data_IF_672500629113
#
_entry.id   IF_672500629113
#
_cell.length_a   1.000
_cell.length_b   1.000
_cell.length_c   1.000
_cell.angle_alpha   90.00
_cell.angle_beta   90.00
_cell.angle_gamma   90.00
#
_symmetry.space_group_name_H-M   'P 1'
#
loop_
_entity.id
_entity.type
_entity.pdbx_description
1 polymer ?
#
# COMPACT_ATOMS: atom_id res chain seq x y z
N UNK A 1 13.39 7.11 3.09
CA UNK A 1 12.11 7.13 2.68
C UNK A 1 11.77 8.18 2.55
N UNK A 2 11.00 8.79 0.99
CA UNK A 2 10.30 9.80 1.03
C UNK A 2 8.39 9.88 0.36
N UNK A 3 7.48 10.34 1.27
CA UNK A 3 6.65 10.27 0.64
C UNK A 3 5.80 11.90 0.67
N UNK A 4 5.40 12.39 -0.85
CA UNK A 4 4.80 13.22 -0.43
C UNK A 4 5.28 14.42 -0.60
N UNK A 5 6.47 14.73 -0.99
CA UNK A 5 7.95 15.31 -0.43
C UNK A 5 8.08 15.38 0.78
N UNK A 6 7.85 14.69 2.45
CA UNK A 6 8.28 14.61 3.15
C UNK A 6 9.29 13.66 3.63
N UNK A 7 10.03 13.26 4.63
CA UNK A 7 10.66 12.00 4.84
C UNK A 7 10.20 11.45 6.04
N UNK A 8 9.48 9.99 5.68
CA UNK A 8 8.59 9.14 5.82
C UNK A 8 9.11 8.11 7.00
N UNK A 9 10.55 7.59 6.84
CA UNK A 9 11.63 6.85 7.08
C UNK A 9 13.00 6.61 7.15
N UNK A 10 13.36 6.56 7.77
CA UNK A 10 15.26 6.11 8.05
C UNK A 10 15.65 5.50 8.57
N UNK A 11 16.76 5.13 7.73
CA UNK A 11 17.42 3.70 8.32
C UNK A 11 19.10 3.43 7.71
N UNK A 12 19.57 2.27 8.95
CA UNK A 12 21.36 2.32 7.99
C UNK A 12 21.35 0.80 8.11
N UNK A 13 21.68 0.33 6.81
CA UNK A 13 22.40 -0.90 6.78
C UNK A 13 23.97 -0.96 7.27
N UNK A 14 24.34 -2.29 7.52
CA UNK A 14 26.00 -2.13 7.56
C UNK A 14 26.06 -3.77 6.65
N UNK A 15 26.95 -3.76 6.02
CA UNK A 15 27.36 -4.67 4.93
C UNK A 15 28.85 -4.79 5.11
N UNK A 16 29.26 -6.06 4.87
CA UNK A 16 30.85 -6.21 5.44
C UNK A 16 31.29 -6.51 3.66
N UNK A 17 32.44 -5.99 3.48
CA UNK A 17 33.16 -5.87 2.00
C UNK A 17 34.41 -6.25 1.98
N UNK A 18 34.69 -7.09 1.49
CA UNK A 18 36.61 -7.14 1.74
C UNK A 18 36.70 -6.80 0.44
N UNK A 19 37.55 -5.67 0.56
CA UNK A 19 38.50 -4.38 -0.23
C UNK A 19 39.42 -5.66 -1.32
N UNK A 20 38.97 -5.33 -2.47
CA UNK A 20 39.80 -5.81 -3.32
C UNK A 20 39.74 -7.38 -3.88
N UNK A 21 38.55 -7.76 -3.45
CA UNK A 21 37.94 -8.97 -3.82
C UNK A 21 36.58 -9.03 -4.05
N UNK A 22 35.89 -7.99 -3.83
CA UNK A 22 34.60 -7.80 -4.35
C UNK A 22 34.13 -6.82 -4.98
N UNK A 23 33.78 -6.65 -6.18
CA UNK A 23 33.42 -5.54 -7.39
C UNK A 23 32.21 -5.86 -7.49
N UNK A 24 31.37 -6.44 -7.07
CA UNK A 24 29.90 -6.69 -7.08
C UNK A 24 29.51 -7.11 -5.42
N UNK A 25 27.83 -6.40 -5.12
CA UNK A 25 27.59 -7.05 -3.87
C UNK A 25 26.14 -6.76 -4.19
N UNK A 26 25.06 -8.02 -3.19
CA UNK A 26 23.85 -7.50 -3.41
C UNK A 26 23.27 -7.25 -1.62
N UNK A 27 22.48 -6.59 -1.24
CA UNK A 27 22.34 -6.25 -0.14
C UNK A 27 20.58 -6.25 -0.10
N UNK A 28 20.33 -7.05 0.80
CA UNK A 28 18.69 -7.02 1.57
C UNK A 28 18.43 -5.53 2.22
N UNK A 29 17.44 -4.54 2.03
CA UNK A 29 17.00 -3.80 2.82
C UNK A 29 15.46 -4.23 2.91
N UNK A 30 14.58 -4.53 4.14
CA UNK A 30 13.86 -4.65 4.74
C UNK A 30 13.06 -3.27 5.37
N UNK A 31 12.00 -2.74 5.20
CA UNK A 31 10.91 -1.80 5.91
C UNK A 31 9.57 -2.15 5.80
N UNK A 32 9.18 -1.84 6.82
CA UNK A 32 8.01 -1.85 7.00
C UNK A 32 7.03 -0.20 6.72
N UNK A 33 5.86 -0.79 4.93
CA UNK A 33 5.43 0.69 4.90
C UNK A 33 3.58 0.85 5.60
N UNK A 34 4.01 2.28 6.61
CA UNK A 34 2.95 2.99 7.13
C UNK A 34 2.11 3.27 5.81
N UNK A 35 0.77 2.98 6.08
CA UNK A 35 -0.29 3.47 5.37
C UNK A 35 -0.63 5.10 4.98
N UNK A 36 0.37 6.04 6.00
CA UNK A 36 0.12 7.43 6.05
C UNK A 36 1.27 7.98 4.85
N UNK A 37 1.74 6.95 4.65
CA UNK A 37 3.57 7.38 3.90
C UNK A 37 3.62 6.37 2.55
N UNK A 38 2.62 5.80 2.15
CA UNK A 38 2.49 4.65 0.90
C UNK A 38 2.25 5.42 -0.21
N UNK A 39 1.72 6.87 -0.17
CA UNK A 39 1.51 7.55 -1.44
C UNK A 39 3.15 7.83 -2.51
N UNK A 40 3.03 7.06 -3.59
CA UNK A 40 4.68 8.02 -4.57
C UNK A 40 5.75 7.64 -3.50
N UNK A 41 6.04 6.35 -3.06
CA UNK A 41 7.67 6.60 -2.19
C UNK A 41 8.39 6.44 -2.92
N UNK A 42 9.46 7.18 -2.62
CA UNK A 42 11.26 6.97 -3.60
C UNK A 42 12.17 6.90 -1.67
N UNK A 43 12.31 6.03 -2.50
CA UNK A 43 13.87 5.35 -1.65
C UNK A 43 14.91 5.60 -1.99
N UNK A 44 15.79 6.60 -1.31
CA UNK A 44 17.22 6.91 -1.28
C UNK A 44 18.34 5.96 -0.65
N UNK A 45 19.27 5.97 -1.48
CA UNK A 45 19.92 5.31 -0.24
C UNK A 45 21.79 5.96 -0.72
N UNK A 46 21.82 5.88 0.10
CA UNK A 46 23.68 6.56 0.06
C UNK A 46 24.13 5.90 0.79
N UNK A 47 25.87 6.16 0.51
CA UNK A 47 27.01 5.70 0.85
C UNK A 47 28.16 6.82 1.03
N UNK A 48 28.93 6.68 1.62
CA UNK A 48 30.42 7.59 2.13
C UNK A 48 31.32 6.33 2.22
N UNK A 49 32.36 6.54 1.03
CA UNK A 49 33.37 5.91 1.02
C UNK A 49 34.54 6.55 1.70
N UNK A 50 35.85 5.83 1.93
CA UNK A 50 36.53 6.52 2.78
C UNK A 50 37.76 7.63 2.54
N UNK A 51 37.33 7.70 0.95
CA UNK A 51 37.85 8.75 0.59
C UNK A 51 37.04 10.15 0.64
N UNK A 52 35.62 9.72 1.14
CA UNK A 52 34.87 10.92 1.26
C UNK A 52 34.20 11.22 0.33
N UNK A 53 34.34 10.13 -0.70
CA UNK A 53 33.13 10.30 -2.12
C UNK A 53 32.06 10.00 -1.36
N UNK A 54 31.07 10.40 -2.16
CA UNK A 54 29.37 10.08 -1.92
C UNK A 54 28.63 9.79 -3.70
N UNK A 55 28.17 8.50 -2.96
CA UNK A 55 27.41 7.37 -3.94
C UNK A 55 26.45 7.55 -3.64
N UNK A 56 25.21 8.02 -4.74
CA UNK A 56 23.37 7.44 -4.33
C UNK A 56 22.29 7.33 -5.25
N UNK A 57 22.32 6.35 -4.86
CA UNK A 57 20.66 6.37 -6.13
C UNK A 57 19.34 6.13 -5.58
N UNK A 58 18.36 6.27 -6.34
CA UNK A 58 17.14 6.55 -5.89
C UNK A 58 15.75 5.44 -6.43
N UNK A 59 15.12 4.63 -6.13
CA UNK A 59 13.94 4.12 -6.90
C UNK A 59 12.61 4.88 -6.28
N UNK A 60 11.75 5.08 -7.11
CA UNK A 60 10.41 5.06 -7.09
C UNK A 60 9.35 3.58 -6.87
N UNK A 61 8.33 3.27 -6.02
CA UNK A 61 7.71 2.41 -5.74
C UNK A 61 6.52 2.76 -5.57
N UNK A 62 5.67 1.94 -5.83
CA UNK A 62 4.24 2.03 -6.03
C UNK A 62 4.10 0.85 -5.06
N UNK A 63 2.89 1.33 -4.06
CA UNK A 63 2.52 0.25 -3.34
C UNK A 63 1.22 -0.01 -3.76
N UNK A 64 0.71 -1.25 -3.82
CA UNK A 64 -0.70 -1.71 -4.26
C UNK A 64 -1.60 -0.88 -3.38
N UNK A 65 -2.89 -0.58 -3.68
CA UNK A 65 -4.00 0.46 -2.94
C UNK A 65 -5.02 -1.06 -2.69
N UNK A 66 -4.75 -0.78 -0.90
CA UNK A 66 -5.30 -1.81 0.01
C UNK A 66 -6.26 -0.70 1.12
N UNK A 67 -7.24 -1.57 1.64
CA UNK A 67 -7.87 -1.07 2.96
C UNK A 67 -7.31 -2.27 3.90
N UNK A 68 -7.15 -1.27 5.28
CA UNK A 68 -6.42 -2.17 6.90
C UNK A 68 -7.45 -2.88 7.05
N UNK A 69 -9.01 -1.97 7.38
CA UNK A 69 -10.20 -2.61 7.89
C UNK A 69 -10.74 -3.31 6.72
N UNK A 70 -10.78 -4.30 6.85
CA UNK A 70 -11.95 -5.54 5.94
C UNK A 70 -13.22 -5.71 6.64
N UNK A 71 -14.16 -4.88 6.02
CA UNK A 71 -15.54 -5.32 5.89
C UNK A 71 -16.21 -6.21 5.38
N UNK A 72 -16.82 -7.73 5.98
CA UNK A 72 -17.49 -8.23 4.78
C UNK A 72 -19.04 -8.11 4.94
N UNK A 73 -20.05 -8.00 3.59
CA UNK A 73 -21.19 -7.87 3.69
C UNK A 73 -21.91 -8.78 3.18
N UNK A 74 -22.71 -9.92 3.49
CA UNK A 74 -23.70 -11.03 2.97
C UNK A 74 -25.16 -11.30 3.29
N UNK A 75 -25.74 -11.59 2.47
CA UNK A 75 -27.54 -12.30 2.93
C UNK A 75 -27.22 -13.56 3.05
N UNK A 76 -27.82 -14.12 4.59
CA UNK A 76 -28.15 -15.61 4.69
C UNK A 76 -28.88 -16.11 3.29
N UNK A 77 -29.29 -15.43 2.51
CA UNK A 77 -29.93 -16.11 1.47
C UNK A 77 -29.77 -14.76 0.32
N UNK A 78 -29.51 -15.83 -1.01
CA UNK A 78 -29.14 -14.91 -2.25
C UNK A 78 -30.24 -14.20 -2.29
N UNK A 79 -31.62 -14.59 -2.90
CA UNK A 79 -32.65 -14.34 -3.03
C UNK A 79 -33.83 -14.57 -2.37
N UNK A 80 -35.09 -13.80 -2.20
CA UNK A 80 -35.92 -13.53 -1.11
C UNK A 80 -37.75 -13.29 -1.66
N UNK A 81 -38.76 -13.61 -1.52
CA UNK A 81 -39.80 -13.02 -2.20
C UNK A 81 -40.42 -11.23 -1.92
N UNK A 82 -40.77 -10.81 -2.55
CA UNK A 82 -41.15 -9.52 -2.63
C UNK A 82 -41.91 -9.58 -1.19
N UNK A 83 -41.25 -8.35 -0.13
CA UNK A 83 -41.55 -7.96 1.21
C UNK A 83 -41.41 -8.98 2.51
N UNK A 84 -40.50 -10.44 1.64
CA UNK A 84 -40.22 -11.01 2.69
C UNK A 84 -39.32 -10.91 3.94
N UNK A 85 -38.64 -11.07 4.61
CA UNK A 85 -37.84 -10.84 6.18
C UNK A 85 -36.18 -11.34 5.20
N UNK A 86 -35.71 -10.65 5.57
CA UNK A 86 -34.20 -11.04 5.22
C UNK A 86 -33.14 -10.39 5.88
N UNK A 87 -31.79 -11.49 6.49
CA UNK A 87 -31.25 -11.09 7.24
C UNK A 87 -29.67 -10.83 6.41
N UNK A 88 -29.52 -9.47 6.78
CA UNK A 88 -28.03 -9.02 5.98
C UNK A 88 -26.59 -9.05 7.51
N UNK A 89 -25.69 -9.80 6.73
CA UNK A 89 -24.91 -9.54 7.82
C UNK A 89 -23.29 -9.11 7.55
N UNK A 90 -23.08 -8.58 8.79
CA UNK A 90 -21.51 -8.07 8.49
C UNK A 90 -20.59 -8.50 9.33
N UNK A 91 -19.61 -8.52 9.36
CA UNK A 91 -18.21 -8.44 9.79
C UNK A 91 -17.35 -7.77 9.63
N UNK A 92 -16.40 -7.41 10.58
CA UNK A 92 -15.58 -6.11 10.39
C UNK A 92 -14.34 -6.01 11.71
N UNK A 93 -13.63 -4.71 11.88
CA UNK A 93 -13.08 -4.69 12.87
C UNK A 93 -13.69 -3.96 13.91
N UNK A 94 -13.63 -4.60 15.37
CA UNK A 94 -14.09 -3.87 16.59
C UNK A 94 -14.01 -2.47 16.48
N UNK A 95 -14.88 -1.33 16.63
CA UNK A 95 -14.53 -0.26 17.11
C UNK A 95 -15.02 0.65 15.57
N UNK A 96 -15.06 0.12 14.66
CA UNK A 96 -15.60 0.89 13.36
C UNK A 96 -16.95 0.78 13.14
N UNK A 97 -17.38 2.42 12.74
CA UNK A 97 -18.86 2.69 11.82
C UNK A 97 -18.39 2.37 10.34
N UNK A 98 -20.15 1.34 10.01
CA UNK A 98 -20.21 1.10 8.90
C UNK A 98 -21.62 1.73 8.43
N UNK A 99 -21.33 2.10 7.12
CA UNK A 99 -22.49 2.55 6.38
C UNK A 99 -22.87 1.86 5.41
N UNK A 100 -23.90 1.54 5.36
CA UNK A 100 -25.02 0.50 4.57
C UNK A 100 -25.67 1.28 3.26
N UNK A 101 -25.48 0.87 2.11
CA UNK A 101 -26.26 1.29 0.72
C UNK A 101 -26.50 0.21 0.12
N UNK A 102 -28.27 0.28 -0.25
CA UNK A 102 -29.03 -0.65 -0.96
C UNK A 102 -29.31 0.24 -1.80
N UNK A 103 -29.63 -0.48 -3.07
CA UNK A 103 -29.51 0.16 -4.44
C UNK A 103 -30.43 -0.71 -5.49
N UNK A 104 -31.60 -0.81 -6.13
CA UNK A 104 -31.93 -1.38 -6.73
C UNK A 104 -30.96 -1.34 -8.29
N UNK A 105 -31.03 -2.80 -8.96
CA UNK A 105 -30.19 -3.06 -9.98
C UNK A 105 -30.53 -2.51 -11.67
N UNK A 106 -31.85 -1.67 -11.44
CA UNK A 106 -31.85 -1.20 -12.42
C UNK A 106 -31.75 0.32 -12.10
N UNK A 107 -31.53 1.11 -10.98
CA UNK A 107 -30.68 1.64 -10.74
C UNK A 107 -29.44 2.67 -11.03
N UNK A 108 -28.62 1.01 -10.49
CA UNK A 108 -27.43 0.97 -10.70
C UNK A 108 -27.04 0.95 -12.28
N UNK A 109 -27.90 -0.06 -13.02
CA UNK A 109 -27.84 0.36 -14.47
C UNK A 109 -28.29 1.56 -15.26
N UNK A 110 -28.93 2.66 -14.67
CA UNK A 110 -29.10 4.05 -15.15
C UNK A 110 -28.44 4.91 -14.94
N UNK A 111 -27.28 4.89 -13.85
CA UNK A 111 -26.89 5.64 -13.26
C UNK A 111 -25.49 5.04 -12.54
N UNK A 112 -24.35 4.50 -13.04
CA UNK A 112 -23.28 3.60 -12.55
C UNK A 112 -22.09 4.77 -11.89
N UNK A 113 -22.14 5.85 -12.26
CA UNK A 113 -21.00 6.84 -11.76
C UNK A 113 -21.65 7.39 -10.75
N UNK A 114 -23.18 6.68 -9.75
CA UNK A 114 -23.32 6.80 -8.69
C UNK A 114 -22.60 6.30 -7.34
N UNK A 115 -21.89 4.83 -7.93
CA UNK A 115 -21.49 3.69 -7.62
C UNK A 115 -20.90 4.14 -6.52
N UNK A 116 -20.40 3.51 -5.72
CA UNK A 116 -19.40 3.83 -4.34
C UNK A 116 -18.14 2.66 -4.55
N UNK A 117 -17.42 3.23 -5.46
CA UNK A 117 -16.52 2.37 -5.58
C UNK A 117 -14.97 2.35 -4.51
N UNK A 118 -13.91 1.52 -4.57
CA UNK A 118 -12.68 1.45 -3.95
C UNK A 118 -11.95 2.48 -4.97
N UNK A 119 -12.10 2.76 -5.63
CA UNK A 119 -11.17 3.37 -6.84
C UNK A 119 -11.59 5.23 -6.21
N UNK A 120 -13.16 5.27 -6.56
CA UNK A 120 -13.19 6.42 -6.27
C UNK A 120 -13.02 7.03 -4.69
N UNK A 121 -12.87 6.15 -3.68
CA UNK A 121 -12.74 6.32 -2.44
C UNK A 121 -10.82 6.59 -2.05
N UNK A 122 -10.11 5.89 -2.97
CA UNK A 122 -8.39 6.06 -3.13
C UNK A 122 -8.44 7.08 -4.23
N UNK A 123 -9.11 7.69 -4.91
CA UNK A 123 -8.84 8.89 -5.86
C UNK A 123 -9.27 10.71 -4.68
N UNK A 124 -10.51 10.59 -3.86
CA UNK A 124 -11.46 11.46 -2.92
C UNK A 124 -10.12 11.53 -2.14
N UNK A 125 -9.43 10.59 -1.18
CA UNK A 125 -8.80 10.86 0.27
C UNK A 125 -7.54 10.29 0.24
N UNK A 126 -7.33 9.83 -0.89
CA UNK A 126 -5.70 9.36 -0.97
C UNK A 126 -5.39 8.57 0.33
N UNK A 127 -6.09 7.54 0.39
CA UNK A 127 -6.01 6.43 1.57
C UNK A 127 -5.59 5.26 1.11
N UNK A 128 -4.56 4.76 1.18
CA UNK A 128 -4.01 3.30 1.26
C UNK A 128 -3.30 2.73 2.72
N UNK A 129 -4.37 2.19 2.99
CA UNK A 129 -4.42 0.93 4.14
C UNK A 129 -3.32 -0.39 3.80
N UNK A 130 -2.83 -0.78 4.22
CA UNK A 130 -1.70 -2.10 4.75
C UNK A 130 -1.92 -2.91 4.22
N UNK A 131 -0.34 -2.86 3.18
CA UNK A 131 0.05 -3.97 2.23
C UNK A 131 1.55 -4.11 3.09
N UNK A 132 1.18 -5.74 3.23
CA UNK A 132 2.56 -6.36 3.50
C UNK A 132 3.65 -6.38 2.35
N UNK A 133 5.03 -5.26 2.26
CA UNK A 133 5.58 -5.20 1.27
C UNK A 133 7.22 -5.56 1.11
N UNK A 134 7.63 -6.83 0.69
CA UNK A 134 8.62 -7.05 0.89
C UNK A 134 9.51 -6.20 -0.44
N UNK A 135 10.20 -5.84 -0.51
CA UNK A 135 11.08 -5.32 -1.92
C UNK A 135 12.56 -5.60 -1.77
N UNK A 136 13.12 -5.78 -2.79
CA UNK A 136 14.66 -6.64 -2.94
C UNK A 136 15.32 -5.10 -3.77
N UNK A 137 16.13 -4.23 -3.25
CA UNK A 137 16.81 -3.45 -4.16
C UNK A 137 18.29 -4.27 -4.64
N UNK A 138 18.17 -4.30 -5.80
CA UNK A 138 19.49 -5.08 -7.02
C UNK A 138 19.55 -4.18 -7.20
N UNK A 139 21.08 -3.34 -7.05
CA UNK A 139 21.86 -2.94 -7.62
C UNK A 139 22.24 -1.46 -6.96
N UNK A 140 24.10 -1.12 -6.54
CA UNK A 140 24.35 -0.19 -6.03
C UNK A 140 25.90 -0.24 -7.25
N UNK A 141 26.29 -1.31 -7.26
CA UNK A 141 27.97 -1.69 -7.60
C UNK A 141 27.94 -2.46 -9.04
N UNK A 142 27.47 -1.78 -10.02
CA UNK A 142 27.80 -1.86 -11.09
C UNK A 142 28.26 -0.82 -12.16
N UNK A 143 29.86 -0.95 -11.37
CA UNK A 143 30.85 0.19 -11.87
C UNK A 143 32.10 -0.31 -12.73
#
# INVERSE_FOLDING_TARGET
MKSNENIVGTGRHRQRVEQGKETKGEFLLTHWMFVENAFNTQWLIYTILPSGELIADSRDFTVEKCFRDRAKLWFSDQEGLPGGETQLHISGTYDYICAIHAVDENVYLLKPEAEFSPEKLFKFYNIILDCEFEQFFKRVLDT
#
